data_IF_983845165142
#
_entry.id   IF_983845165142
#
_cell.length_a   1.000
_cell.length_b   1.000
_cell.length_c   1.000
_cell.angle_alpha   90.00
_cell.angle_beta   90.00
_cell.angle_gamma   90.00
#
_symmetry.space_group_name_H-M   'P 1'
#
loop_
_entity.id
_entity.type
_entity.pdbx_description
1 polymer ?
#
# COMPACT_ATOMS: atom_id res chain seq x y z
N UNK A 1 -20.10 28.62 -18.03
CA UNK A 1 -20.21 28.45 -16.89
C UNK A 1 -19.34 28.00 -15.81
N UNK A 2 -18.45 28.89 -15.35
CA UNK A 2 -17.62 28.48 -13.96
C UNK A 2 -18.33 29.07 -12.97
N UNK A 3 -18.59 27.79 -11.91
CA UNK A 3 -18.78 27.92 -10.95
C UNK A 3 -17.68 28.26 -9.79
N UNK A 4 -17.26 29.85 -9.50
CA UNK A 4 -16.16 29.89 -8.87
C UNK A 4 -16.83 29.59 -7.29
N UNK A 5 -16.67 28.37 -6.83
CA UNK A 5 -17.19 27.67 -5.12
C UNK A 5 -15.76 28.62 -4.25
N UNK A 6 -15.97 29.62 -3.62
CA UNK A 6 -14.69 30.42 -2.78
C UNK A 6 -13.91 29.00 -1.86
N UNK A 7 -12.70 28.89 -1.92
CA UNK A 7 -11.83 28.14 -1.27
C UNK A 7 -11.88 28.71 0.28
N UNK A 8 -12.90 27.46 0.90
CA UNK A 8 -13.16 27.40 2.25
C UNK A 8 -11.88 27.02 2.97
N UNK A 9 -10.81 28.15 3.74
CA UNK A 9 -9.91 27.52 4.39
C UNK A 9 -9.80 26.25 5.42
N UNK A 10 -11.56 26.30 6.11
CA UNK A 10 -11.61 24.97 7.02
C UNK A 10 -11.53 23.54 6.47
N UNK A 11 -12.09 23.32 4.88
CA UNK A 11 -12.27 22.29 3.84
C UNK A 11 -10.56 21.76 3.87
N UNK A 12 -9.63 22.55 3.12
CA UNK A 12 -8.12 22.40 3.55
C UNK A 12 -7.70 21.96 4.57
N UNK A 13 -8.17 22.34 5.93
CA UNK A 13 -7.26 22.09 6.94
C UNK A 13 -7.79 20.56 7.37
N UNK A 14 -9.41 20.27 6.69
CA UNK A 14 -9.88 19.13 7.36
C UNK A 14 -9.63 17.67 6.47
N UNK A 15 -9.17 17.81 5.51
CA UNK A 15 -8.53 17.18 4.35
C UNK A 15 -7.55 16.70 4.52
N UNK A 16 -6.28 17.66 5.10
CA UNK A 16 -5.11 17.43 5.15
C UNK A 16 -5.19 16.45 7.12
N UNK A 17 -5.97 17.15 7.67
CA UNK A 17 -5.61 16.23 9.18
C UNK A 17 -6.55 14.68 8.65
N UNK A 18 -7.32 14.64 7.70
CA UNK A 18 -8.04 13.04 7.72
C UNK A 18 -7.17 12.44 7.29
N UNK A 19 -5.98 13.01 6.28
CA UNK A 19 -5.09 11.79 5.34
C UNK A 19 -4.18 12.06 6.30
N UNK A 20 -3.51 12.79 7.21
CA UNK A 20 -2.66 12.38 8.21
C UNK A 20 -2.82 11.48 9.23
N UNK A 21 -4.47 11.30 9.82
CA UNK A 21 -4.84 10.43 10.86
C UNK A 21 -4.90 9.26 10.33
N UNK A 22 -5.25 8.62 8.79
CA UNK A 22 -5.36 7.90 8.06
C UNK A 22 -3.69 7.26 7.85
N UNK A 23 -3.25 7.71 7.29
CA UNK A 23 -1.64 7.39 7.45
C UNK A 23 -1.19 6.93 8.74
N UNK A 24 -1.11 7.75 9.87
CA UNK A 24 -1.14 7.06 10.97
C UNK A 24 -1.82 5.61 11.75
N UNK A 25 -2.81 5.89 11.04
CA UNK A 25 -3.96 4.67 11.61
C UNK A 25 -3.11 3.68 10.70
N UNK A 26 -2.76 3.61 9.16
CA UNK A 26 -2.12 2.41 8.35
C UNK A 26 -0.93 2.22 9.18
N UNK A 27 0.22 3.41 9.55
CA UNK A 27 1.45 3.03 9.61
C UNK A 27 1.65 2.03 11.59
N UNK A 28 0.02 2.09 11.99
CA UNK A 28 0.14 1.66 13.06
C UNK A 28 -0.46 0.27 12.72
N UNK A 29 -1.63 0.02 11.85
CA UNK A 29 -1.75 -1.32 11.58
C UNK A 29 -0.43 -2.18 11.06
N UNK A 30 0.56 -1.24 10.36
CA UNK A 30 1.84 -1.75 9.46
C UNK A 30 2.65 -2.45 11.17
N UNK A 31 2.60 -1.87 11.94
CA UNK A 31 3.35 -1.93 12.99
C UNK A 31 2.43 -3.02 13.75
N UNK A 32 1.28 -3.31 13.95
CA UNK A 32 1.05 -4.35 14.04
C UNK A 32 1.08 -5.96 13.79
N UNK A 33 1.01 -5.28 12.14
CA UNK A 33 1.24 -6.47 11.54
C UNK A 33 2.95 -7.33 11.41
N UNK A 34 3.76 -6.23 11.36
CA UNK A 34 5.25 -6.56 12.15
C UNK A 34 5.29 -7.45 12.81
N UNK A 35 4.31 -6.92 14.23
CA UNK A 35 4.64 -7.75 15.48
C UNK A 35 4.38 -9.06 15.42
N UNK A 36 3.34 -8.88 14.71
CA UNK A 36 2.43 -10.79 14.30
C UNK A 36 3.22 -11.37 13.99
N UNK A 37 3.92 -10.80 12.46
CA UNK A 37 4.82 -11.65 12.06
C UNK A 37 6.00 -11.99 12.60
N UNK A 38 6.83 -11.05 13.52
CA UNK A 38 7.52 -11.34 14.58
C UNK A 38 7.19 -13.16 15.65
N UNK A 39 6.13 -12.24 16.12
CA UNK A 39 5.80 -13.35 17.32
C UNK A 39 5.35 -14.65 16.58
N UNK A 40 4.35 -14.57 15.27
CA UNK A 40 4.59 -15.92 14.73
C UNK A 40 5.81 -16.64 14.27
N UNK A 41 7.58 -15.67 13.80
CA UNK A 41 8.20 -16.56 13.71
C UNK A 41 9.08 -17.11 14.80
N UNK A 42 9.08 -16.30 16.02
CA UNK A 42 9.59 -16.63 16.80
C UNK A 42 8.91 -18.23 17.70
N UNK A 43 7.63 -18.43 17.68
CA UNK A 43 6.91 -19.56 18.40
C UNK A 43 6.79 -20.72 17.26
N UNK A 44 6.96 -20.14 16.10
CA UNK A 44 7.25 -21.43 14.93
C UNK A 44 8.39 -22.06 15.45
N UNK A 45 9.42 -21.35 16.16
CA UNK A 45 10.85 -22.17 16.54
C UNK A 45 10.36 -23.36 17.14
N UNK A 46 9.41 -23.19 18.14
CA UNK A 46 8.89 -23.81 19.00
C UNK A 46 7.81 -25.23 19.02
N UNK A 47 7.26 -25.46 17.47
CA UNK A 47 6.32 -26.10 16.99
C UNK A 47 6.50 -26.37 15.80
N UNK A 48 6.40 -27.54 15.40
CA UNK A 48 6.52 -28.32 14.20
C UNK A 48 5.53 -27.64 12.96
N UNK A 49 4.36 -27.72 13.80
CA UNK A 49 2.76 -27.05 12.89
C UNK A 49 3.18 -25.82 12.51
N UNK A 50 3.63 -24.58 13.00
CA UNK A 50 3.85 -23.49 12.90
C UNK A 50 4.65 -23.07 11.99
N UNK A 51 5.63 -23.93 11.76
CA UNK A 51 6.61 -24.00 10.72
C UNK A 51 6.45 -24.08 9.18
N UNK A 52 5.27 -24.94 8.97
CA UNK A 52 4.02 -24.71 7.67
C UNK A 52 3.89 -23.19 6.99
N UNK A 53 3.36 -22.65 7.97
CA UNK A 53 2.68 -21.25 8.13
C UNK A 53 3.86 -20.10 7.72
N UNK A 54 4.82 -20.58 8.62
CA UNK A 54 5.69 -19.60 8.48
C UNK A 54 7.13 -19.86 7.19
N UNK A 55 6.93 -20.28 6.19
CA UNK A 55 7.44 -20.12 5.53
C UNK A 55 7.63 -18.97 4.40
N UNK A 56 5.91 -18.37 4.33
CA UNK A 56 5.82 -17.27 3.78
C UNK A 56 5.85 -15.87 4.40
N UNK A 57 6.51 -15.81 5.63
CA UNK A 57 6.84 -14.66 6.49
C UNK A 57 7.85 -13.27 5.66
N UNK A 58 8.33 -14.19 4.89
CA UNK A 58 9.51 -12.74 4.26
C UNK A 58 8.63 -12.44 3.35
N UNK A 59 7.65 -12.88 2.27
CA UNK A 59 6.59 -12.15 1.56
C UNK A 59 5.71 -11.36 2.27
N UNK A 60 5.20 -11.97 3.51
CA UNK A 60 4.40 -10.95 4.33
C UNK A 60 5.36 -9.52 4.76
N UNK A 61 6.55 -9.69 5.18
CA UNK A 61 7.13 -9.19 5.84
C UNK A 61 7.61 -7.81 4.57
N UNK A 62 7.87 -8.25 3.28
CA UNK A 62 8.11 -7.67 2.18
C UNK A 62 7.04 -6.65 1.90
N UNK A 63 5.72 -7.31 1.98
CA UNK A 63 4.17 -6.43 1.96
C UNK A 63 4.18 -5.27 2.55
N UNK A 64 4.25 -5.49 3.96
CA UNK A 64 4.19 -4.65 5.27
C UNK A 64 5.09 -3.36 4.96
N UNK A 65 6.56 -3.67 4.42
CA UNK A 65 7.47 -2.78 4.55
C UNK A 65 7.09 -2.01 3.16
N UNK A 66 6.78 -2.34 2.01
CA UNK A 66 6.06 -1.57 0.87
C UNK A 66 4.94 -0.35 1.40
N UNK A 67 3.73 -1.05 2.05
CA UNK A 67 2.81 -0.40 3.05
C UNK A 67 3.07 0.92 3.74
N UNK A 68 3.77 0.28 4.19
CA UNK A 68 4.97 1.44 5.94
C UNK A 68 5.62 2.88 4.75
N UNK A 69 6.24 1.80 3.71
CA UNK A 69 7.82 2.86 3.00
C UNK A 69 6.45 3.82 1.85
N UNK A 70 5.20 3.19 1.65
CA UNK A 70 3.78 4.00 1.04
C UNK A 70 3.67 5.06 1.74
N UNK A 71 2.82 4.40 3.08
CA UNK A 71 2.60 5.44 4.16
C UNK A 71 3.11 6.77 4.31
N UNK A 72 4.69 6.29 4.52
CA UNK A 72 5.73 7.96 4.67
C UNK A 72 6.03 8.70 3.37
N UNK A 73 5.96 7.86 2.48
CA UNK A 73 5.59 8.64 1.21
C UNK A 73 4.90 9.63 0.93
N UNK A 74 3.69 9.25 1.25
CA UNK A 74 2.70 10.43 1.26
C UNK A 74 2.27 11.41 2.46
N UNK A 75 3.42 11.15 3.37
CA UNK A 75 3.78 11.92 4.29
C UNK A 75 4.39 13.23 3.67
N UNK A 76 5.19 12.71 2.71
CA UNK A 76 5.68 14.20 1.82
C UNK A 76 4.86 14.87 0.71
N UNK A 77 3.89 14.19 0.51
CA UNK A 77 3.06 14.53 0.03
C UNK A 77 2.31 16.21 0.39
N UNK A 78 2.34 15.88 1.87
CA UNK A 78 1.00 16.61 2.51
C UNK A 78 2.56 17.90 2.71
N UNK A 79 1.29 19.66 2.89
CA UNK A 79 2.17 20.68 3.00
C UNK A 79 2.54 20.80 4.53
N UNK A 80 2.04 20.23 5.45
CA UNK A 80 2.72 20.08 6.68
C UNK A 80 3.96 20.05 6.88
N UNK A 81 4.56 18.86 6.16
CA UNK A 81 6.18 18.48 6.47
C UNK A 81 7.05 19.63 5.66
N UNK A 82 6.48 20.08 4.54
CA UNK A 82 7.14 21.35 3.86
C UNK A 82 7.18 22.71 4.11
N UNK A 83 6.43 23.23 5.03
CA UNK A 83 6.02 24.47 5.40
C UNK A 83 6.86 25.29 6.58
N UNK A 84 7.33 24.35 6.92
CA UNK A 84 8.20 24.37 8.37
C UNK A 84 7.65 24.98 9.07
N UNK A 85 6.60 24.02 9.41
CA UNK A 85 5.79 23.75 11.14
C UNK A 85 6.31 22.98 12.21
N UNK A 86 8.04 22.10 11.45
CA UNK A 86 8.59 21.99 12.41
C UNK A 86 9.85 22.93 12.42
N UNK A 87 9.96 23.74 12.29
CA UNK A 87 11.07 24.77 12.45
C UNK A 87 11.73 24.77 12.83
N UNK A 88 11.76 23.78 14.59
CA UNK A 88 12.87 23.77 15.04
C UNK A 88 13.81 22.33 15.02
N UNK A 89 13.21 21.35 13.81
CA UNK A 89 14.44 20.49 13.60
C UNK A 89 14.67 20.31 12.02
N UNK A 90 13.85 21.19 11.14
CA UNK A 90 14.10 20.85 9.52
C UNK A 90 14.52 22.65 9.14
N UNK A 91 15.72 22.85 8.06
CA UNK A 91 15.91 24.33 7.54
C UNK A 91 14.27 24.29 6.38
N UNK A 92 14.31 25.42 6.24
CA UNK A 92 13.05 25.96 5.21
C UNK A 92 13.90 25.65 4.13
N UNK A 93 13.30 24.53 3.45
CA UNK A 93 13.08 23.76 1.77
C UNK A 93 12.91 25.32 1.27
N UNK A 94 13.73 25.35 0.21
CA UNK A 94 13.63 26.36 -1.47
C UNK A 94 12.53 25.52 -2.29
N UNK A 95 12.42 26.52 -2.95
CA UNK A 95 10.89 26.21 -4.13
C UNK A 95 11.62 25.31 -4.99
N UNK A 96 13.32 25.28 -5.42
CA UNK A 96 13.51 24.33 -5.84
C UNK A 96 13.53 22.64 -5.46
N UNK A 97 13.70 22.70 -4.23
CA UNK A 97 13.53 21.65 -3.44
C UNK A 97 12.47 21.01 -3.31
N UNK A 98 11.02 22.01 -3.11
CA UNK A 98 9.95 21.52 -2.97
C UNK A 98 9.56 20.83 -3.89
N UNK A 99 10.31 21.46 -5.37
CA UNK A 99 9.69 20.34 -6.20
C UNK A 99 10.24 19.53 -6.66
N UNK A 100 11.85 18.91 -6.14
CA UNK A 100 12.52 17.99 -6.71
C UNK A 100 11.25 16.62 -5.27
N UNK A 101 11.29 17.50 -4.42
CA UNK A 101 10.45 16.11 -3.43
C UNK A 101 9.02 15.85 -4.28
N UNK A 102 8.60 16.76 -4.80
CA UNK A 102 7.44 16.29 -5.30
C UNK A 102 7.26 14.96 -6.53
N UNK A 103 8.43 15.39 -7.22
CA UNK A 103 8.95 14.43 -8.19
C UNK A 103 9.18 13.55 -7.93
N UNK A 104 10.33 13.30 -6.73
CA UNK A 104 10.79 12.01 -5.76
C UNK A 104 9.59 11.40 -5.53
N UNK A 105 8.75 11.75 -4.73
CA UNK A 105 7.23 11.98 -4.09
C UNK A 105 6.85 10.59 -5.21
N UNK A 106 6.76 11.22 -6.38
CA UNK A 106 5.73 10.68 -7.41
C UNK A 106 6.16 9.24 -8.13
N UNK A 107 7.43 9.71 -8.29
CA UNK A 107 8.51 8.26 -8.74
C UNK A 107 8.11 7.74 -7.53
N UNK A 108 8.36 7.48 -7.02
CA UNK A 108 8.43 6.28 -5.21
C UNK A 108 7.41 5.60 -5.43
N UNK A 109 6.01 6.57 -5.20
CA UNK A 109 4.74 6.21 -5.00
C UNK A 109 3.87 5.12 -6.07
N UNK A 110 3.82 5.79 -7.92
CA UNK A 110 3.05 5.36 -9.15
C UNK A 110 4.42 4.21 -9.27
N UNK A 111 6.02 4.95 -9.16
CA UNK A 111 6.49 3.94 -9.96
C UNK A 111 7.23 2.73 -9.05
N UNK A 112 7.15 2.42 -8.05
CA UNK A 112 7.52 1.83 -7.02
C UNK A 112 6.64 0.97 -5.84
N UNK A 113 6.39 1.80 -4.89
CA UNK A 113 6.09 1.66 -3.99
C UNK A 113 4.47 0.64 -3.93
N UNK A 114 3.58 1.26 -4.93
CA UNK A 114 2.38 0.88 -5.21
C UNK A 114 2.59 -0.38 -6.04
N UNK A 115 3.34 -0.33 -7.16
CA UNK A 115 3.64 -1.35 -7.80
C UNK A 115 4.07 -2.64 -6.75
N UNK A 116 4.96 -2.41 -6.18
CA UNK A 116 5.74 -3.22 -5.33
C UNK A 116 4.53 -3.44 -4.00
N UNK A 117 3.48 -3.24 -3.94
CA UNK A 117 2.79 -4.07 -2.68
C UNK A 117 1.66 -4.88 -3.50
N UNK A 118 1.09 -4.19 -5.00
CA UNK A 118 0.15 -4.71 -5.35
C UNK A 118 0.91 -6.46 -5.47
N UNK A 119 1.90 -6.42 -6.40
CA UNK A 119 2.93 -7.23 -6.78
C UNK A 119 3.13 -8.20 -5.91
N UNK A 120 3.47 -7.89 -4.42
CA UNK A 120 3.54 -8.87 -3.10
C UNK A 120 2.35 -9.67 -2.86
N UNK A 121 0.84 -8.77 -3.35
CA UNK A 121 -0.17 -8.86 -2.75
C UNK A 121 -1.20 -10.45 -3.60
N UNK A 122 -0.38 -10.30 -5.35
CA UNK A 122 -0.91 -11.23 -6.57
C UNK A 122 0.21 -12.47 -5.87
N UNK A 123 1.51 -12.22 -6.10
CA UNK A 123 2.15 -13.55 -5.39
C UNK A 123 1.44 -14.03 -3.98
N UNK A 124 1.35 -13.34 -3.24
CA UNK A 124 0.80 -13.81 -2.00
C UNK A 124 -0.58 -14.83 -2.27
N UNK A 125 -1.51 -14.11 -3.13
CA UNK A 125 -2.55 -14.69 -3.53
C UNK A 125 -2.44 -16.14 -3.76
N UNK A 126 -1.46 -15.94 -4.77
CA UNK A 126 -1.25 -16.94 -6.09
C UNK A 126 -0.03 -18.40 -5.07
N UNK A 127 0.56 -18.05 -4.34
CA UNK A 127 0.91 -18.73 -3.86
C UNK A 127 0.54 -19.57 -2.75
N UNK A 128 -0.35 -18.99 -1.99
CA UNK A 128 -1.49 -19.81 -1.16
C UNK A 128 -2.18 -20.66 -0.76
N UNK A 129 -2.23 -20.80 -2.26
CA UNK A 129 -2.94 -22.02 -2.70
C UNK A 129 -2.05 -23.43 -3.96
N UNK A 130 -0.58 -23.00 -3.91
CA UNK A 130 0.03 -23.74 -4.32
C UNK A 130 0.43 -24.85 -4.06
N UNK A 131 0.77 -26.06 -3.94
CA UNK A 131 1.46 -27.13 -3.23
C UNK A 131 2.76 -27.15 -3.01
N UNK A 132 3.16 -26.60 -4.12
CA UNK A 132 5.09 -25.81 -3.98
C UNK A 132 5.15 -24.60 -3.71
N UNK A 133 5.32 -24.31 -2.51
CA UNK A 133 5.92 -23.05 -2.21
C UNK A 133 7.29 -22.85 -2.32
N UNK A 134 7.37 -21.73 -3.49
CA UNK A 134 8.52 -21.80 -4.05
C UNK A 134 9.41 -20.66 -2.85
N UNK A 135 10.87 -20.66 -2.44
CA UNK A 135 11.69 -20.51 -2.05
C UNK A 135 11.67 -18.43 -1.99
N UNK A 136 11.36 -18.22 -0.77
CA UNK A 136 11.28 -16.52 -0.38
C UNK A 136 12.22 -16.10 -1.57
N UNK A 137 13.23 -15.97 -1.62
CA UNK A 137 14.01 -15.10 -2.52
C UNK A 137 13.27 -14.85 -3.54
N UNK A 138 13.13 -15.86 -4.41
CA UNK A 138 12.25 -15.74 -5.55
C UNK A 138 11.07 -14.92 -6.03
N UNK A 139 10.67 -14.81 -4.73
CA UNK A 139 9.19 -13.78 -4.53
C UNK A 139 10.11 -12.68 -4.55
N UNK A 140 11.19 -12.20 -3.67
CA UNK A 140 11.44 -10.77 -3.65
C UNK A 140 12.12 -11.07 -5.42
N UNK A 141 12.75 -11.45 -5.96
CA UNK A 141 13.49 -11.19 -7.02
C UNK A 141 12.29 -10.60 -7.96
N UNK A 142 11.21 -11.61 -8.04
CA UNK A 142 10.22 -11.29 -8.89
C UNK A 142 9.23 -10.28 -9.08
N UNK A 143 9.14 -9.68 -7.75
CA UNK A 143 8.16 -8.39 -7.33
C UNK A 143 9.40 -7.23 -7.57
N UNK A 144 10.26 -7.17 -7.19
CA UNK A 144 11.34 -6.32 -7.59
C UNK A 144 11.89 -6.40 -9.27
N UNK A 145 12.03 -7.48 -10.36
CA UNK A 145 12.00 -7.12 -11.45
C UNK A 145 10.34 -7.07 -12.11
N UNK A 146 9.38 -7.36 -11.47
CA UNK A 146 8.54 -6.41 -11.98
C UNK A 146 8.41 -5.56 -11.82
N UNK A 147 8.46 -4.15 -10.91
CA UNK A 147 8.65 -3.35 -10.14
C UNK A 147 9.51 -2.28 -11.04
N UNK A 148 10.71 -3.34 -11.15
CA UNK A 148 11.63 -2.12 -12.37
C UNK A 148 11.73 -1.43 -13.53
N UNK A 149 10.69 -2.37 -14.38
CA UNK A 149 10.37 -1.44 -15.79
C UNK A 149 9.67 -0.10 -15.51
N UNK A 150 9.04 -0.37 -14.47
CA UNK A 150 7.68 1.06 -14.46
C UNK A 150 8.70 1.74 -13.42
N UNK A 151 9.83 1.87 -12.74
CA UNK A 151 10.52 2.13 -11.68
C UNK A 151 11.32 3.54 -12.90
N UNK A 152 12.31 2.18 -13.74
CA UNK A 152 13.21 2.84 -14.16
C UNK A 152 12.40 4.31 -15.50
N UNK A 153 11.51 3.94 -16.36
CA UNK A 153 10.69 4.43 -17.06
C UNK A 153 9.86 5.73 -16.47
N UNK A 154 9.53 5.90 -15.18
CA UNK A 154 9.12 6.97 -14.59
C UNK A 154 10.65 8.18 -14.21
N UNK A 155 11.52 7.45 -13.87
CA UNK A 155 12.77 8.56 -13.68
C UNK A 155 13.47 8.94 -14.68
N UNK A 156 13.28 8.01 -15.92
CA UNK A 156 13.75 8.30 -17.01
C UNK A 156 12.71 9.91 -17.72
N UNK A 157 11.51 9.18 -17.69
CA UNK A 157 10.62 10.67 -17.82
C UNK A 157 10.71 11.88 -17.34
N UNK A 158 10.74 11.84 -15.71
CA UNK A 158 10.79 13.04 -14.83
C UNK A 158 12.31 13.54 -14.43
N UNK A 159 12.72 13.09 -14.94
CA UNK A 159 14.12 13.62 -14.48
C UNK A 159 15.18 14.05 -15.59
N UNK A 160 14.65 13.35 -16.96
CA UNK A 160 15.82 13.55 -18.05
C UNK A 160 15.37 15.03 -18.55
N UNK A 161 16.01 15.96 -18.86
CA UNK A 161 15.75 17.30 -19.16
C UNK A 161 15.54 17.10 -20.69
N UNK A 162 16.23 16.27 -21.09
CA UNK A 162 15.96 16.47 -22.94
C UNK A 162 14.65 15.79 -22.97
N UNK A 163 13.93 14.75 -22.47
CA UNK A 163 12.59 14.70 -22.67
C UNK A 163 11.49 15.48 -22.57
N UNK A 164 11.80 16.52 -21.70
CA UNK A 164 11.26 17.39 -21.11
C UNK A 164 10.69 19.10 -22.19
N UNK A 165 11.87 18.67 -23.05
CA UNK A 165 12.21 19.74 -23.77
C UNK A 165 11.23 19.27 -25.20
N UNK A 166 11.15 18.45 -25.18
CA UNK A 166 10.21 17.19 -26.30
C UNK A 166 8.65 17.34 -26.12
N UNK A 167 8.65 17.33 -24.55
CA UNK A 167 6.57 17.18 -24.58
C UNK A 167 5.84 18.34 -23.97
N UNK A 168 4.76 18.76 -24.03
CA UNK A 168 3.82 20.01 -23.75
C UNK A 168 4.17 19.65 -22.35
N UNK A 169 4.55 21.03 -21.38
CA UNK A 169 4.22 21.54 -19.98
C UNK A 169 3.52 20.57 -18.93
N UNK A 170 2.13 20.16 -19.73
CA UNK A 170 0.94 18.89 -18.96
C UNK A 170 1.42 17.72 -19.02
N UNK A 171 2.76 17.58 -19.71
CA UNK A 171 3.29 15.78 -19.61
C UNK A 171 4.35 15.69 -18.19
N UNK A 172 4.75 16.52 -18.02
CA UNK A 172 5.76 16.63 -17.07
C UNK A 172 5.79 17.42 -15.95
N UNK A 173 4.78 18.14 -15.86
CA UNK A 173 4.51 19.42 -14.34
C UNK A 173 4.16 18.59 -13.39
N UNK A 174 4.94 18.27 -12.52
CA UNK A 174 4.82 17.79 -11.09
C UNK A 174 4.36 18.34 -10.00
N UNK A 175 4.32 19.66 -9.93
CA UNK A 175 4.68 20.73 -8.69
C UNK A 175 3.92 21.80 -9.63
N UNK A 176 3.11 22.48 -8.48
CA UNK A 176 2.32 24.26 -8.88
C UNK A 176 2.18 24.83 -7.93
N UNK A 177 2.50 26.14 -7.61
CA UNK A 177 2.58 27.25 -6.92
C UNK A 177 1.14 27.18 -6.85
N UNK A 178 0.80 27.29 -5.27
CA UNK A 178 -0.67 27.75 -5.06
C UNK A 178 -0.54 28.97 -3.50
N UNK A 179 -1.02 29.92 -4.13
CA UNK A 179 -1.18 31.37 -3.37
C UNK A 179 -1.86 31.23 -2.19
N UNK A 180 -1.98 30.58 -0.83
CA UNK A 180 -2.79 30.75 0.14
C UNK A 180 -3.42 32.09 0.77
N UNK A 181 -4.85 31.76 1.19
CA UNK A 181 -5.57 33.40 1.19
C UNK A 181 -4.96 34.50 2.01
N UNK A 182 -3.71 33.81 3.26
CA UNK A 182 -2.95 34.94 3.88
C UNK A 182 -1.78 35.36 3.12
N UNK A 183 -1.45 35.26 1.72
CA UNK A 183 -0.66 35.60 0.91
C UNK A 183 0.76 34.94 1.16
N UNK A 184 1.16 33.80 1.16
CA UNK A 184 2.19 33.06 1.56
C UNK A 184 2.04 32.05 0.26
N UNK A 185 3.28 31.46 -0.05
CA UNK A 185 3.21 30.86 -1.22
C UNK A 185 3.51 29.49 -1.18
N UNK A 186 2.52 27.98 -1.60
CA UNK A 186 3.07 26.88 -1.33
C UNK A 186 3.00 25.95 -2.48
N UNK A 187 3.84 25.21 -2.57
CA UNK A 187 3.93 24.10 -3.54
C UNK A 187 3.31 23.05 -3.48
N UNK A 188 2.20 22.59 -4.29
CA UNK A 188 1.60 21.47 -4.39
C UNK A 188 1.52 20.47 -5.23
N UNK A 189 2.06 19.20 -5.19
CA UNK A 189 2.80 17.89 -6.06
C UNK A 189 1.41 17.58 -6.53
N UNK A 190 1.43 17.31 -7.81
CA UNK A 190 0.54 16.99 -8.71
C UNK A 190 1.21 15.51 -9.69
N UNK A 191 0.16 14.83 -10.08
CA UNK A 191 0.88 13.46 -10.84
C UNK A 191 0.68 13.98 -12.07
N UNK A 192 2.16 13.95 -12.52
CA UNK A 192 1.88 14.17 -13.93
C UNK A 192 1.26 12.91 -15.17
N UNK A 193 1.14 13.46 -16.21
CA UNK A 193 0.14 12.56 -16.89
C UNK A 193 0.97 11.57 -17.64
N UNK A 194 2.12 11.58 -17.34
CA UNK A 194 3.20 10.10 -18.36
C UNK A 194 3.23 9.49 -17.22
N UNK A 195 3.10 9.67 -15.80
CA UNK A 195 3.58 9.00 -14.54
C UNK A 195 2.08 8.28 -14.34
N UNK A 196 0.60 8.77 -14.32
CA UNK A 196 -0.47 8.32 -14.77
C UNK A 196 -0.87 7.06 -16.06
N UNK A 197 -0.13 7.31 -16.83
CA UNK A 197 -0.34 6.46 -18.26
C UNK A 197 0.45 5.47 -17.71
N UNK A 198 2.05 5.34 -17.33
CA UNK A 198 2.74 4.52 -16.95
C UNK A 198 1.86 3.45 -15.80
N UNK A 199 1.64 4.36 -15.38
CA UNK A 199 0.50 3.63 -14.01
C UNK A 199 -0.13 2.13 -14.27
N UNK A 200 -1.32 3.14 -15.32
CA UNK A 200 -2.33 2.84 -16.01
C UNK A 200 -2.09 1.70 -16.90
N UNK A 201 -1.11 1.50 -17.39
CA UNK A 201 -1.08 0.48 -17.94
C UNK A 201 -0.35 -0.82 -17.01
N UNK A 202 0.59 -0.62 -16.32
CA UNK A 202 0.66 -1.14 -14.99
C UNK A 202 -0.69 -1.94 -13.91
N UNK A 203 -1.04 -0.92 -13.89
CA UNK A 203 -2.68 -1.43 -13.30
C UNK A 203 -3.53 -1.99 -14.13
N UNK A 204 -3.74 -1.93 -15.69
CA UNK A 204 -4.42 -2.93 -16.54
C UNK A 204 -3.98 -4.01 -16.34
N UNK A 205 -2.86 -4.98 -17.01
CA UNK A 205 -2.17 -5.61 -16.83
C UNK A 205 -2.48 -6.48 -15.37
N UNK A 206 -1.71 -5.93 -14.65
CA UNK A 206 -2.23 -6.36 -12.85
C UNK A 206 -3.44 -7.02 -12.59
N UNK A 207 -4.89 -5.85 -13.16
CA UNK A 207 -6.13 -6.22 -12.51
C UNK A 207 -6.35 -6.90 -12.98
N UNK A 208 -6.20 -7.25 -14.81
CA UNK A 208 -6.44 -8.92 -15.02
C UNK A 208 -5.70 -10.29 -14.75
N UNK A 209 -4.60 -9.61 -14.21
CA UNK A 209 -3.55 -10.95 -13.94
C UNK A 209 -4.26 -11.32 -12.40
N UNK A 210 -4.31 -10.34 -11.79
CA UNK A 210 -5.21 -10.73 -10.44
C UNK A 210 -6.51 -11.32 -10.61
N UNK A 211 -7.15 -11.00 -11.61
CA UNK A 211 -8.68 -11.54 -11.41
C UNK A 211 -8.69 -12.92 -11.65
N UNK A 212 -7.67 -13.10 -12.90
CA UNK A 212 -7.27 -14.57 -13.47
C UNK A 212 -6.96 -15.48 -12.01
N UNK A 213 -5.96 -14.88 -11.38
CA UNK A 213 -5.07 -15.44 -10.31
C UNK A 213 -6.37 -15.77 -9.09
N UNK A 214 -7.01 -14.94 -8.92
CA UNK A 214 -8.17 -15.30 -7.94
C UNK A 214 -9.36 -15.52 -8.30
N UNK A 215 -9.55 -16.08 -9.55
CA UNK A 215 -10.43 -16.77 -10.10
C UNK A 215 -10.30 -18.26 -9.89
N UNK A 216 -8.98 -18.56 -10.32
CA UNK A 216 -8.29 -19.97 -10.26
C UNK A 216 -8.44 -20.41 -8.70
N UNK A 217 -8.02 -19.67 -7.94
CA UNK A 217 -7.94 -19.93 -6.49
C UNK A 217 -9.31 -20.05 -5.98
N UNK A 218 -10.18 -19.44 -6.03
CA UNK A 218 -11.60 -19.53 -5.68
C UNK A 218 -12.40 -20.77 -6.64
N UNK A 219 -11.85 -21.21 -7.39
CA UNK A 219 -12.84 -22.49 -8.40
C UNK A 219 -12.19 -23.48 -7.31
N UNK A 220 -10.77 -23.64 -7.11
CA UNK A 220 -10.54 -24.72 -6.17
C UNK A 220 -10.84 -24.88 -4.76
N UNK A 221 -10.97 -23.80 -4.05
CA UNK A 221 -11.93 -23.76 -2.48
C UNK A 221 -12.66 -24.16 -2.60
N UNK A 222 -12.79 -25.20 -1.93
CA UNK A 222 -14.17 -25.77 -0.89
C UNK A 222 -14.65 -24.92 0.29
N UNK A 223 -13.26 -24.08 0.92
CA UNK A 223 -13.93 -23.60 2.15
C UNK A 223 -14.71 -22.49 1.65
N UNK A 224 -15.54 -22.27 2.70
CA UNK A 224 -16.74 -21.17 2.22
C UNK A 224 -16.10 -20.23 2.91
N UNK A 225 -15.51 -20.39 4.31
CA UNK A 225 -14.75 -19.14 4.56
C UNK A 225 -13.57 -18.89 3.81
N UNK A 226 -12.72 -18.79 3.88
CA UNK A 226 -11.70 -18.91 2.68
C UNK A 226 -11.87 -18.08 1.14
N UNK A 227 -12.65 -18.50 1.26
CA UNK A 227 -13.82 -18.33 -0.34
C UNK A 227 -14.29 -16.78 -0.06
N UNK A 228 -15.30 -16.38 0.97
CA UNK A 228 -15.51 -15.13 1.26
C UNK A 228 -14.59 -14.33 1.11
N UNK A 229 -13.24 -14.14 2.17
CA UNK A 229 -12.31 -13.69 2.48
C UNK A 229 -11.31 -13.28 1.23
N UNK A 230 -11.16 -14.06 0.42
CA UNK A 230 -10.50 -13.88 -1.04
C UNK A 230 -11.26 -12.98 -2.23
N UNK A 231 -12.94 -12.99 -1.87
CA UNK A 231 -13.59 -12.48 -2.85
C UNK A 231 -13.97 -10.97 -2.19
N UNK A 232 -13.63 -10.66 -0.71
CA UNK A 232 -13.27 -9.25 -0.05
C UNK A 232 -12.60 -8.54 -0.86
N UNK A 233 -11.20 -9.48 -0.33
CA UNK A 233 -9.93 -8.54 -1.43
C UNK A 233 -9.64 -8.60 -2.74
N UNK A 234 -10.52 -9.55 -3.57
CA UNK A 234 -10.66 -8.93 -4.95
C UNK A 234 -11.75 -8.27 -5.05
N UNK A 235 -13.11 -7.70 -4.53
CA UNK A 235 -13.75 -6.78 -4.85
C UNK A 235 -12.97 -5.62 -4.51
N UNK A 236 -12.37 -5.72 -2.86
CA UNK A 236 -11.84 -4.24 -3.16
C UNK A 236 -10.65 -4.04 -4.07
N UNK A 237 -9.89 -4.74 -4.20
CA UNK A 237 -8.73 -4.50 -5.74
C UNK A 237 -8.80 -4.16 -6.87
N UNK A 238 -10.41 -4.69 -7.41
CA UNK A 238 -10.92 -4.47 -8.79
C UNK A 238 -11.53 -3.38 -8.52
N UNK A 239 -12.06 -2.92 -7.62
CA UNK A 239 -13.12 -1.62 -7.50
C UNK A 239 -11.89 -0.47 -7.03
N UNK A 240 -10.96 -0.61 -6.01
CA UNK A 240 -10.34 0.70 -5.74
C UNK A 240 -9.21 1.01 -7.07
N UNK A 241 -8.90 0.23 -7.45
CA UNK A 241 -7.43 0.49 -8.30
C UNK A 241 -7.65 0.81 -9.60
N UNK A 242 -8.86 0.22 -10.32
CA UNK A 242 -9.36 1.26 -11.31
C UNK A 242 -9.90 2.68 -11.20
N UNK A 243 -10.47 2.75 -10.09
CA UNK A 243 -11.41 4.00 -9.49
C UNK A 243 -10.39 4.80 -9.58
N UNK A 244 -9.08 4.33 -8.75
CA UNK A 244 -7.32 5.35 -8.48
C UNK A 244 -6.97 5.95 -10.08
N UNK A 245 -7.09 4.86 -11.16
CA UNK A 245 -6.33 4.94 -12.43
C UNK A 245 -7.54 6.22 -12.99
N UNK A 246 -8.73 5.99 -13.19
CA UNK A 246 -9.41 6.82 -13.41
C UNK A 246 -9.69 8.35 -13.17
N UNK A 247 -9.42 8.42 -11.59
CA UNK A 247 -9.37 9.61 -11.11
C UNK A 247 -8.57 10.05 -11.31
N UNK A 248 -6.61 9.44 -11.43
CA UNK A 248 -5.53 9.95 -11.87
C UNK A 248 -5.70 10.52 -12.96
N UNK A 249 -6.30 9.84 -14.07
CA UNK A 249 -6.52 10.74 -15.29
C UNK A 249 -7.56 11.97 -15.31
N UNK A 250 -8.67 12.06 -14.59
CA UNK A 250 -9.12 12.97 -14.37
C UNK A 250 -8.68 14.53 -13.69
N UNK A 251 -8.02 14.11 -12.35
CA UNK A 251 -7.36 15.16 -12.42
C UNK A 251 -6.59 16.00 -13.11
N UNK A 252 -6.02 15.51 -14.34
CA UNK A 252 -5.84 16.49 -15.55
C UNK A 252 -6.56 16.97 -16.11
N UNK A 253 -8.09 17.29 -16.30
CA UNK A 253 -8.99 17.98 -16.79
C UNK A 253 -9.23 19.17 -15.63
N UNK A 254 -8.86 19.03 -14.67
CA UNK A 254 -9.27 20.18 -13.35
C UNK A 254 -7.85 21.25 -13.23
N UNK A 255 -7.92 22.24 -12.97
CA UNK A 255 -7.05 23.54 -12.53
C UNK A 255 -7.07 22.96 -11.11
N UNK A 256 -5.95 22.92 -10.53
CA UNK A 256 -5.80 22.97 -9.23
C UNK A 256 -6.00 23.69 -8.07
N UNK A 257 -6.60 24.84 -8.53
CA UNK A 257 -7.09 25.87 -7.95
C UNK A 257 -8.56 25.38 -7.47
N UNK A 258 -9.13 24.58 -7.89
CA UNK A 258 -10.68 24.24 -8.22
C UNK A 258 -10.76 22.89 -6.98
N UNK A 259 -11.95 22.94 -6.36
CA UNK A 259 -11.99 21.91 -4.61
C UNK A 259 -12.40 20.60 -5.39
N UNK A 260 -12.63 20.46 -6.68
CA UNK A 260 -13.01 19.36 -7.51
C UNK A 260 -11.07 18.61 -7.90
N UNK A 261 -10.29 19.06 -8.26
CA UNK A 261 -9.22 18.95 -7.87
C UNK A 261 -8.81 18.02 -6.52
N UNK A 262 -9.36 18.74 -5.31
CA UNK A 262 -9.03 18.38 -3.80
C UNK A 262 -9.41 16.83 -3.61
N UNK A 263 -10.58 16.62 -4.22
CA UNK A 263 -11.61 15.54 -3.82
C UNK A 263 -10.98 14.52 -4.63
N UNK A 264 -10.47 15.00 -6.13
CA UNK A 264 -10.12 13.88 -6.56
C UNK A 264 -9.09 13.05 -6.14
N UNK A 265 -8.09 13.87 -5.61
CA UNK A 265 -7.15 13.68 -4.94
C UNK A 265 -6.75 12.91 -3.80
N UNK A 266 -7.89 12.88 -2.83
CA UNK A 266 -8.63 11.98 -1.71
C UNK A 266 -8.79 10.55 -2.14
N UNK A 267 -10.26 10.80 -3.18
CA UNK A 267 -10.41 9.62 -4.19
C UNK A 267 -9.24 8.97 -3.87
N UNK A 268 -8.13 9.30 -4.83
CA UNK A 268 -6.79 8.31 -5.00
C UNK A 268 -6.59 8.06 -3.93
N UNK A 269 -5.97 8.84 -3.20
CA UNK A 269 -5.11 8.24 -1.85
C UNK A 269 -6.10 6.77 -0.72
N UNK A 270 -7.29 7.51 -1.22
CA UNK A 270 -8.23 6.71 -0.21
C UNK A 270 -8.27 4.94 -0.89
N UNK A 271 -8.81 4.88 -2.13
CA UNK A 271 -8.17 3.86 -2.90
C UNK A 271 -7.08 3.07 -2.82
N UNK A 272 -6.11 3.71 -2.78
CA UNK A 272 -4.11 3.14 -2.49
C UNK A 272 -4.50 2.45 -0.90
N UNK A 273 -5.06 3.61 0.28
CA UNK A 273 -5.49 3.28 1.26
C UNK A 273 -5.63 1.73 1.22
N UNK A 274 -7.23 2.04 0.82
CA UNK A 274 -8.14 0.74 0.89
C UNK A 274 -7.37 -0.27 0.64
N UNK A 275 -7.18 -0.52 -0.74
CA UNK A 275 -5.73 -1.54 -1.03
C UNK A 275 -4.37 -1.92 -0.53
N UNK A 276 -4.10 -1.21 0.25
CA UNK A 276 -2.78 -1.13 1.52
C UNK A 276 -3.73 -1.71 3.13
N UNK A 277 -4.39 -1.53 3.41
CA UNK A 277 -5.46 -1.71 4.02
C UNK A 277 -6.35 -3.07 4.32
N UNK A 278 -6.64 -3.61 3.09
CA UNK A 278 -7.07 -4.66 2.88
C UNK A 278 -5.75 -5.90 2.30
N UNK A 279 -4.83 -5.70 1.70
CA UNK A 279 -3.57 -6.56 2.00
C UNK A 279 -3.45 -6.82 2.98
N UNK A 280 -2.97 -5.97 4.00
CA UNK A 280 -2.49 -6.16 5.35
C UNK A 280 -3.80 -6.90 5.99
N UNK A 281 -4.54 -6.42 6.41
CA UNK A 281 -5.53 -7.06 7.03
C UNK A 281 -5.89 -8.80 6.62
N UNK A 282 -6.01 -9.05 5.63
CA UNK A 282 -7.08 -10.22 4.85
C UNK A 282 -5.29 -11.25 4.52
N UNK A 283 -3.99 -10.75 4.10
CA UNK A 283 -3.21 -11.49 3.94
C UNK A 283 -1.85 -11.64 4.83
N UNK A 284 -2.01 -10.54 5.91
CA UNK A 284 -1.22 -10.79 7.00
C UNK A 284 -1.73 -11.04 8.00
N UNK A 285 -2.63 -10.08 8.46
CA UNK A 285 -2.87 -10.28 10.11
C UNK A 285 -4.26 -11.50 10.41
N UNK A 286 -5.10 -12.08 9.37
CA UNK A 286 -5.97 -12.66 9.57
C UNK A 286 -5.57 -14.05 9.40
N UNK A 287 -4.52 -14.27 8.46
CA UNK A 287 -3.64 -15.40 8.70
C UNK A 287 -2.72 -16.39 9.56
N UNK A 288 -2.58 -15.05 10.37
CA UNK A 288 -1.72 -15.21 11.48
C UNK A 288 -2.42 -15.77 12.46
N UNK A 289 -3.38 -14.63 12.79
CA UNK A 289 -4.36 -14.67 13.98
C UNK A 289 -5.06 -16.41 13.69
N UNK A 290 -5.50 -17.10 13.11
CA UNK A 290 -6.11 -18.11 12.41
C UNK A 290 -5.19 -19.37 13.22
N UNK A 291 -4.00 -19.16 12.85
CA UNK A 291 -2.38 -20.08 13.03
C UNK A 291 -2.45 -20.41 14.56
N UNK A 292 -2.65 -19.30 14.89
CA UNK A 292 -2.38 -19.30 16.79
C UNK A 292 -3.40 -20.05 17.01
N UNK A 293 -4.89 -19.69 16.38
CA UNK A 293 -5.63 -19.91 17.17
C UNK A 293 -5.85 -21.68 17.28
N UNK A 294 -5.00 -21.87 15.81
CA UNK A 294 -5.18 -23.99 15.64
C UNK A 294 -4.55 -24.29 16.80
N UNK A 295 -3.20 -23.36 16.85
CA UNK A 295 -1.72 -23.39 17.53
C UNK A 295 -2.34 -23.92 18.99
N UNK A 296 -3.04 -22.83 20.00
CA UNK A 296 -3.71 -22.74 21.29
C UNK A 296 -4.79 -23.93 21.43
N UNK A 297 -5.76 -24.54 20.72
CA UNK A 297 -6.39 -25.68 20.82
C UNK A 297 -5.88 -27.10 20.34
N UNK A 298 -4.76 -26.78 20.37
CA UNK A 298 -4.06 -28.14 19.91
C UNK A 298 -3.03 -27.87 20.86
N UNK A 299 -2.42 -27.33 22.19
CA UNK A 299 -2.04 -27.49 23.18
C UNK A 299 -2.90 -27.32 24.46
N UNK A 300 -3.97 -27.27 24.12
CA UNK A 300 -5.24 -27.55 25.34
C UNK A 300 -5.48 -28.94 25.06
N UNK A 301 -5.52 -29.40 23.83
CA UNK A 301 -5.69 -31.03 23.82
C UNK A 301 -4.61 -32.16 24.61
N UNK A 302 -3.26 -31.83 24.13
CA UNK A 302 -2.41 -32.66 24.75
C UNK A 302 -2.77 -32.75 26.42
N UNK A 303 -3.07 -31.94 26.93
CA UNK A 303 -3.18 -31.51 28.56
C UNK A 303 -3.99 -32.63 29.16
N UNK A 304 -4.88 -33.53 28.43
CA UNK A 304 -5.71 -34.07 29.57
C UNK A 304 -5.04 -35.86 29.87
N UNK A 305 -3.83 -35.73 29.17
CA UNK A 305 -3.01 -37.30 29.61
C UNK A 305 -2.01 -37.42 30.67
N UNK A 306 -1.62 -36.08 31.06
CA UNK A 306 -0.92 -36.16 32.31
C UNK A 306 -1.17 -36.03 33.61
N UNK A 307 -3.01 -36.10 33.28
CA UNK A 307 -3.53 -36.54 35.13
C UNK A 307 -4.01 -38.13 34.92
N UNK A 308 -4.04 -38.55 34.12
CA UNK A 308 -4.55 -40.10 34.59
C UNK A 308 -3.45 -41.18 34.70
N UNK A 309 -2.10 -40.31 34.74
CA UNK A 309 -0.81 -41.69 34.80
C UNK A 309 -0.57 -40.90 36.48
N UNK A 310 -1.14 -40.44 37.48
CA UNK A 310 -0.49 -40.16 38.87
C UNK A 310 -1.72 -40.79 39.97
N UNK A 311 -2.99 -41.51 39.36
CA UNK A 311 -3.44 -41.84 40.48
C UNK A 311 -3.73 -43.63 39.94
N UNK A 312 -2.94 -43.80 39.31
CA UNK A 312 -2.76 -45.31 39.62
C UNK A 312 -1.34 -46.05 40.35
N UNK A 313 -0.46 -44.66 40.55
CA UNK A 313 0.84 -45.18 41.78
C UNK A 313 0.46 -44.89 43.05
N UNK A 314 -1.31 -44.37 43.46
CA UNK A 314 -1.37 -43.96 44.94
C UNK A 314 -2.25 -44.74 45.10
N UNK A 315 -2.24 -46.04 44.56
CA UNK A 315 -2.84 -47.69 44.96
C UNK A 315 -2.19 -48.78 44.51
N UNK A 316 -1.09 -48.43 44.95
CA UNK A 316 -0.18 -50.02 45.09
C UNK A 316 0.93 -49.89 46.60
#
# INVERSE_FOLDING_TARGET
MTFNIPSLPFLESACDITSLSLIAALLLLSLLSLIFIFYLRLKSRSSLHLQKFNSLWTVRFLLVIFISLWGFNELLRLPFFRRGNLSTFLPHLTLKEQANLCKIHAVLSLGFLEPGFLVTLLFLVTVSFKEKIPRGWRAIVFVFATCLPVFLLQILFLFHKKLESRFPSFSHRSWILYRTGFGDETVLCTYPLVSTILFGAFGSVYTLSFFVSCWRVVSLVINKGLRIRIYGLTFTILVALPLQILCLGLSVMWSPEEQAYRGVELVVFLSALTCAAAGEGILVIKPIADSLAAGGVFCHRVTPSVRLGRDIEASS
#
